data_IF_949617667662
#
_entry.id   IF_949617667662
#
_cell.length_a   1.000
_cell.length_b   1.000
_cell.length_c   1.000
_cell.angle_alpha   90.00
_cell.angle_beta   90.00
_cell.angle_gamma   90.00
#
_symmetry.space_group_name_H-M   'P 1'
#
loop_
_entity.id
_entity.type
_entity.pdbx_description
1 polymer ?
#
# COMPACT_ATOMS: atom_id res chain seq x y z
N UNK A 1 -12.00 20.24 51.38
CA UNK A 1 -11.75 18.97 50.81
C UNK A 1 -12.41 18.93 49.02
N UNK A 2 -11.94 19.49 48.75
CA UNK A 2 -10.99 18.59 47.52
C UNK A 2 -11.49 17.56 46.77
N UNK A 3 -12.00 17.82 45.73
CA UNK A 3 -12.76 17.00 44.98
C UNK A 3 -11.89 17.78 43.81
N UNK A 4 -11.17 17.81 43.48
CA UNK A 4 -10.70 17.67 41.76
C UNK A 4 -10.62 16.54 41.33
N UNK A 5 -11.83 16.13 40.92
CA UNK A 5 -11.63 15.54 39.54
C UNK A 5 -11.49 14.98 38.21
N UNK A 6 -10.11 15.48 38.26
CA UNK A 6 -9.55 15.31 36.85
C UNK A 6 -10.58 14.74 35.50
N UNK A 7 -10.64 15.55 34.98
CA UNK A 7 -11.11 15.75 33.61
C UNK A 7 -9.16 16.02 33.01
N UNK A 8 -8.73 15.03 32.75
CA UNK A 8 -7.64 15.14 32.02
C UNK A 8 -7.79 14.09 30.46
N UNK A 9 -8.79 15.77 30.01
CA UNK A 9 -8.85 15.28 28.52
C UNK A 9 -7.26 14.54 27.86
N UNK A 10 -6.93 13.81 28.07
CA UNK A 10 -6.02 13.26 27.18
C UNK A 10 -6.44 13.62 25.37
N UNK A 11 -6.40 15.14 25.27
CA UNK A 11 -5.63 14.87 23.88
C UNK A 11 -4.44 13.84 23.64
N UNK A 12 -4.97 13.20 22.81
CA UNK A 12 -4.13 12.20 22.40
C UNK A 12 -4.29 12.71 20.71
N UNK A 13 -3.24 13.78 20.82
CA UNK A 13 -2.33 14.55 19.71
C UNK A 13 -2.29 13.04 18.73
N UNK A 14 -3.00 12.49 18.09
CA UNK A 14 -2.83 11.84 17.01
C UNK A 14 -1.35 12.36 16.37
N UNK A 15 -0.13 10.95 16.81
CA UNK A 15 1.33 11.10 16.68
C UNK A 15 0.80 11.17 15.20
N UNK A 16 1.13 12.13 14.15
CA UNK A 16 1.43 12.06 13.28
C UNK A 16 2.83 11.95 13.28
N UNK A 17 3.22 10.73 12.87
CA UNK A 17 4.58 9.76 12.73
C UNK A 17 4.04 10.28 11.21
N UNK A 18 5.51 11.16 11.46
CA UNK A 18 6.11 11.87 10.29
C UNK A 18 6.50 11.11 9.44
N UNK A 19 6.61 10.95 8.20
CA UNK A 19 7.00 10.29 6.68
C UNK A 19 8.43 9.48 6.99
N UNK A 20 9.24 9.24 8.28
CA UNK A 20 10.26 8.91 8.45
C UNK A 20 10.59 8.08 9.42
N UNK A 21 9.56 6.70 9.40
CA UNK A 21 9.67 5.58 9.86
C UNK A 21 10.88 4.84 9.51
N UNK A 22 12.22 4.66 10.38
CA UNK A 22 13.18 3.74 10.24
C UNK A 22 12.52 2.45 10.10
N UNK A 23 13.18 1.68 9.53
CA UNK A 23 13.01 0.21 9.51
C UNK A 23 14.35 -0.58 9.59
N UNK A 24 14.63 -0.87 10.59
CA UNK A 24 15.77 -1.37 10.66
C UNK A 24 15.98 -2.44 10.14
N UNK A 25 17.01 -2.60 9.08
CA UNK A 25 17.93 -3.66 8.47
C UNK A 25 19.19 -3.05 8.01
N UNK A 26 20.42 -3.55 8.21
CA UNK A 26 21.91 -2.79 7.76
C UNK A 26 21.96 -2.71 6.67
N UNK A 27 21.37 -2.24 5.62
CA UNK A 27 21.22 -1.93 4.25
C UNK A 27 20.29 -0.66 3.93
N UNK A 28 20.87 0.72 3.49
CA UNK A 28 20.87 1.91 3.16
C UNK A 28 18.74 2.27 3.53
N UNK A 29 17.94 2.18 3.85
CA UNK A 29 16.54 2.70 4.35
C UNK A 29 16.50 3.80 2.87
N UNK A 30 15.57 3.52 1.94
CA UNK A 30 14.68 4.52 1.19
C UNK A 30 13.92 4.93 1.97
N UNK A 31 13.51 6.57 1.78
CA UNK A 31 12.13 7.04 2.18
C UNK A 31 11.68 6.51 1.24
N UNK A 32 9.75 7.04 1.57
CA UNK A 32 9.34 6.84 0.58
C UNK A 32 9.17 7.64 -0.38
N UNK A 33 9.14 8.99 -0.23
CA UNK A 33 9.63 10.07 -1.17
C UNK A 33 10.78 9.60 -2.49
N UNK A 34 11.94 9.12 -2.03
CA UNK A 34 13.11 8.66 -2.52
C UNK A 34 12.19 7.75 -3.81
N UNK A 35 11.12 6.57 -3.44
CA UNK A 35 10.65 5.47 -3.61
C UNK A 35 9.77 6.28 -5.29
N UNK A 36 8.93 6.96 -4.65
CA UNK A 36 8.04 7.55 -5.79
C UNK A 36 8.76 8.22 -6.39
N UNK A 37 9.72 9.23 -6.15
CA UNK A 37 10.64 10.08 -7.15
C UNK A 37 11.44 8.60 -7.68
N UNK A 38 11.97 7.92 -7.67
CA UNK A 38 12.61 6.81 -8.49
C UNK A 38 11.70 6.55 -9.09
N UNK A 39 10.75 5.73 -9.17
CA UNK A 39 9.52 5.10 -9.73
C UNK A 39 9.26 6.17 -11.12
N UNK A 40 8.90 7.61 -10.52
CA UNK A 40 8.39 8.66 -11.61
C UNK A 40 9.49 8.65 -12.72
N UNK A 41 10.84 8.93 -12.33
CA UNK A 41 11.99 9.38 -13.22
C UNK A 41 12.24 8.35 -14.19
N UNK A 42 12.35 6.76 -13.90
CA UNK A 42 12.69 6.30 -14.88
C UNK A 42 12.03 4.98 -15.79
N UNK A 43 10.71 5.63 -15.69
CA UNK A 43 10.15 4.71 -17.07
C UNK A 43 9.18 3.26 -16.32
N UNK A 44 7.99 3.21 -17.20
CA UNK A 44 7.76 2.55 -16.67
C UNK A 44 7.84 0.99 -17.79
N UNK A 45 8.17 0.14 -16.73
CA UNK A 45 7.98 -1.72 -17.29
C UNK A 45 6.09 -1.58 -17.00
N UNK A 46 5.51 -0.85 -17.94
CA UNK A 46 3.78 -1.03 -17.74
C UNK A 46 3.05 -2.10 -17.80
N UNK A 47 3.44 -2.91 -17.15
CA UNK A 47 2.82 -4.01 -16.96
C UNK A 47 0.98 -3.73 -16.13
N UNK A 48 0.52 -3.77 -16.86
CA UNK A 48 -0.99 -3.54 -17.03
C UNK A 48 -1.75 -4.63 -16.82
N UNK A 49 -2.57 -4.96 -15.78
CA UNK A 49 -3.29 -6.33 -15.74
C UNK A 49 -4.56 -5.63 -14.73
N UNK A 50 -5.81 -5.65 -15.60
CA UNK A 50 -7.21 -5.21 -15.44
C UNK A 50 -8.12 -6.89 -15.50
N UNK A 51 -9.32 -6.68 -14.93
CA UNK A 51 -10.04 -7.89 -14.96
C UNK A 51 -11.46 -7.16 -14.00
N UNK A 52 -12.84 -8.35 -14.13
CA UNK A 52 -13.73 -7.92 -13.39
C UNK A 52 -14.09 -8.60 -11.81
N UNK A 53 -14.52 -7.96 -10.61
CA UNK A 53 -14.56 -8.43 -9.72
C UNK A 53 -16.05 -8.67 -9.42
N UNK A 54 -16.38 -10.17 -8.81
CA UNK A 54 -17.59 -10.34 -8.22
C UNK A 54 -17.28 -10.26 -6.98
N UNK A 55 -18.05 -9.75 -5.64
CA UNK A 55 -17.70 -10.45 -4.30
C UNK A 55 -18.98 -10.42 -3.66
N UNK A 56 -19.26 -11.67 -3.35
CA UNK A 56 -20.67 -11.82 -2.37
C UNK A 56 -20.11 -11.84 -0.76
N UNK A 57 -21.01 -11.10 -0.36
CA UNK A 57 -21.38 -10.77 1.23
C UNK A 57 -22.30 -11.19 1.84
N UNK A 58 -22.23 -12.35 3.06
CA UNK A 58 -23.45 -13.00 3.25
C UNK A 58 -23.59 -12.13 4.79
N UNK A 59 -24.51 -11.53 4.68
CA UNK A 59 -25.25 -11.00 5.77
C UNK A 59 -25.46 -11.83 6.87
N UNK A 60 -25.07 -11.31 8.27
CA UNK A 60 -25.23 -12.28 9.13
C UNK A 60 -26.73 -13.15 9.93
N UNK A 61 -27.71 -13.14 8.99
CA UNK A 61 -28.97 -13.84 9.06
C UNK A 61 -28.81 -14.61 7.73
N UNK A 62 -27.99 -14.98 7.20
CA UNK A 62 -27.35 -16.06 6.11
C UNK A 62 -28.79 -15.62 4.88
N UNK A 63 -29.84 -14.94 4.80
CA UNK A 63 -31.13 -15.22 3.93
C UNK A 63 -30.78 -14.10 3.09
N UNK A 64 -30.01 -13.03 3.14
CA UNK A 64 -29.57 -12.17 1.88
C UNK A 64 -28.18 -11.68 1.55
N UNK A 65 -27.81 -12.56 0.55
CA UNK A 65 -26.51 -12.31 -0.20
C UNK A 65 -26.31 -10.95 -1.17
N UNK A 66 -25.36 -10.18 -0.85
CA UNK A 66 -25.38 -9.10 -1.62
C UNK A 66 -24.42 -9.19 -2.67
N UNK A 67 -24.51 -9.16 -3.98
CA UNK A 67 -23.64 -9.23 -4.67
C UNK A 67 -22.84 -7.86 -5.38
N UNK A 68 -21.82 -7.91 -5.30
CA UNK A 68 -20.98 -6.64 -5.94
C UNK A 68 -20.24 -6.91 -7.17
N UNK A 69 -20.26 -6.04 -7.98
CA UNK A 69 -19.70 -6.17 -9.17
C UNK A 69 -18.70 -4.68 -9.36
N UNK A 70 -17.48 -5.30 -9.75
CA UNK A 70 -16.37 -4.19 -10.12
C UNK A 70 -15.36 -4.61 -11.43
N UNK A 71 -14.46 -3.64 -10.74
CA UNK A 71 -13.28 -4.32 -11.51
C UNK A 71 -12.19 -3.99 -10.87
N UNK A 72 -10.68 -4.48 -11.24
CA UNK A 72 -9.25 -4.20 -10.51
C UNK A 72 -8.38 -3.64 -11.92
N UNK A 73 -7.23 -3.19 -11.16
CA UNK A 73 -6.02 -2.58 -12.53
C UNK A 73 -4.59 -3.00 -11.14
N UNK A 74 -4.09 -3.72 -11.94
CA UNK A 74 -2.18 -3.96 -11.59
C UNK A 74 -1.58 -2.58 -12.40
N UNK A 75 -0.77 -2.10 -11.76
CA UNK A 75 0.47 -1.46 -12.66
C UNK A 75 2.07 -1.81 -11.60
N UNK A 76 2.91 -1.91 -13.07
CA UNK A 76 3.85 -2.52 -11.73
C UNK A 76 5.43 -1.74 -12.57
N UNK A 77 5.90 -0.81 -11.93
CA UNK A 77 6.97 0.04 -11.85
C UNK A 77 8.06 -0.48 -11.53
N UNK A 78 9.24 -0.93 -12.71
CA UNK A 78 10.60 -0.97 -11.97
C UNK A 78 11.14 0.12 -12.15
N UNK A 79 12.71 -0.02 -11.14
CA UNK A 79 13.51 0.60 -11.53
C UNK A 79 14.21 0.22 -12.26
N UNK A 80 14.95 0.73 -13.21
CA UNK A 80 15.94 0.14 -13.97
C UNK A 80 17.19 1.33 -13.47
N UNK A 81 18.44 0.74 -13.78
CA UNK A 81 19.63 1.71 -13.60
C UNK A 81 19.32 2.32 -15.00
N UNK A 82 19.80 3.86 -14.24
CA UNK A 82 19.65 4.93 -15.64
C UNK A 82 21.47 5.37 -15.79
N UNK A 83 21.71 4.34 -16.40
CA UNK A 83 23.09 4.16 -17.15
C UNK A 83 23.86 5.59 -17.88
N UNK A 84 22.90 6.62 -18.34
CA UNK A 84 22.76 8.21 -19.00
C UNK A 84 23.05 8.82 -17.90
N UNK A 85 22.34 8.87 -16.55
CA UNK A 85 22.27 9.56 -15.64
C UNK A 85 24.00 9.06 -14.85
N UNK A 86 24.32 7.59 -14.38
CA UNK A 86 25.55 6.61 -13.97
C UNK A 86 26.77 7.61 -15.51
N UNK A 87 26.66 7.84 -16.08
CA UNK A 87 27.59 7.76 -17.01
C UNK A 87 28.39 9.20 -16.83
N UNK A 88 27.11 10.16 -16.38
CA UNK A 88 27.33 12.06 -16.14
C UNK A 88 27.98 12.27 -15.00
N UNK A 89 28.36 11.07 -14.19
CA UNK A 89 28.38 11.20 -12.60
C UNK A 89 30.36 11.94 -12.73
N UNK A 90 31.00 12.39 -12.13
CA UNK A 90 32.08 12.29 -12.13
C UNK A 90 33.21 10.70 -11.51
N UNK A 91 33.94 11.15 -11.67
CA UNK A 91 34.45 9.55 -11.28
C UNK A 91 34.93 9.83 -9.54
N UNK A 92 34.71 10.74 -8.84
CA UNK A 92 34.58 10.91 -7.44
C UNK A 92 33.09 10.13 -7.03
N UNK A 93 32.25 10.08 -7.56
CA UNK A 93 30.83 9.68 -7.68
C UNK A 93 30.65 8.72 -7.90
N UNK A 94 31.35 8.28 -8.85
CA UNK A 94 31.31 6.65 -9.95
C UNK A 94 31.64 6.06 -8.38
N UNK A 95 32.86 6.38 -7.51
CA UNK A 95 33.46 5.38 -6.79
C UNK A 95 32.31 5.31 -5.80
N UNK A 96 31.54 5.95 -5.37
CA UNK A 96 30.69 5.84 -4.24
C UNK A 96 29.65 5.42 -4.74
N UNK A 97 29.26 5.29 -5.96
CA UNK A 97 28.02 4.88 -6.49
C UNK A 97 27.71 3.29 -6.26
N UNK A 98 26.68 3.12 -5.40
CA UNK A 98 26.25 1.40 -4.60
C UNK A 98 25.16 0.99 -5.43
N UNK A 99 25.87 0.16 -6.76
CA UNK A 99 24.98 -0.46 -7.94
C UNK A 99 23.97 -1.65 -6.71
N UNK A 100 24.04 -2.39 -5.96
CA UNK A 100 23.73 -3.26 -4.80
C UNK A 100 22.45 -2.45 -4.47
N UNK A 101 22.46 -0.88 -4.21
CA UNK A 101 21.61 -0.22 -3.23
C UNK A 101 20.66 0.06 -4.01
N UNK A 102 20.44 -0.10 -5.56
CA UNK A 102 19.61 -0.12 -6.10
C UNK A 102 19.30 -1.09 -7.05
N UNK A 103 19.63 -2.31 -6.51
CA UNK A 103 19.18 -3.47 -7.27
C UNK A 103 17.52 -3.76 -6.84
N UNK A 104 16.89 -4.02 -7.97
CA UNK A 104 15.49 -4.25 -8.07
C UNK A 104 14.73 -3.50 -7.29
N UNK A 105 14.27 -2.22 -7.16
CA UNK A 105 13.35 -1.52 -6.41
C UNK A 105 12.33 -1.71 -7.29
N UNK A 106 11.08 -2.02 -7.08
CA UNK A 106 9.65 -2.36 -7.59
C UNK A 106 8.46 -1.82 -7.10
N UNK A 107 7.72 -0.96 -7.53
CA UNK A 107 6.70 -0.54 -6.93
C UNK A 107 5.84 -0.87 -7.57
N UNK A 108 4.53 -1.89 -7.05
CA UNK A 108 2.70 -2.43 -7.47
C UNK A 108 1.87 -1.53 -6.82
N UNK A 109 1.23 -0.79 -7.91
CA UNK A 109 -0.13 -0.47 -7.69
C UNK A 109 -1.47 -1.36 -7.92
N UNK A 110 -1.69 -1.04 -7.54
CA UNK A 110 -3.45 -2.07 -7.21
C UNK A 110 -4.59 -0.85 -6.82
N UNK A 111 -5.56 -1.20 -7.75
CA UNK A 111 -6.89 -0.39 -7.46
C UNK A 111 -8.05 -1.57 -7.31
N UNK A 112 -8.78 -2.02 -6.73
CA UNK A 112 -10.33 -2.13 -7.36
C UNK A 112 -11.40 -1.10 -6.77
N UNK A 113 -12.35 -1.59 -7.61
CA UNK A 113 -13.38 -0.52 -7.08
C UNK A 113 -15.00 -1.85 -7.60
N UNK A 114 -15.54 -1.98 -6.51
CA UNK A 114 -16.84 -2.91 -6.56
C UNK A 114 -17.76 -1.92 -5.81
N UNK A 115 -19.07 -1.94 -6.73
CA UNK A 115 -20.44 -1.32 -6.39
C UNK A 115 -21.66 -2.52 -5.96
N UNK A 116 -21.82 -2.31 -5.01
CA UNK A 116 -23.10 -3.57 -3.98
C UNK A 116 -24.09 -2.84 -4.04
N UNK A 117 -25.20 -3.51 -5.02
CA UNK A 117 -26.13 -2.73 -5.83
C UNK A 117 -27.50 -2.41 -4.59
N UNK A 118 -27.68 -0.93 -4.66
CA UNK A 118 -28.51 -0.63 -3.52
C UNK A 118 -27.93 -0.34 -1.99
N UNK A 119 -26.73 -0.90 -1.58
CA UNK A 119 -25.94 -0.79 -0.59
C UNK A 119 -24.75 0.94 -0.35
N UNK A 120 -23.47 0.10 -0.93
CA UNK A 120 -22.55 1.04 -0.99
C UNK A 120 -21.46 0.93 -2.20
N UNK A 121 -20.90 1.75 -2.57
CA UNK A 121 -19.60 1.74 -3.15
C UNK A 121 -18.49 1.10 -2.23
N UNK A 122 -17.25 0.59 -2.68
CA UNK A 122 -15.91 0.05 -2.03
C UNK A 122 -14.88 0.50 -3.23
N UNK A 123 -13.83 1.46 -2.78
CA UNK A 123 -12.34 1.46 -3.56
C UNK A 123 -11.33 1.02 -2.40
N UNK A 124 -10.70 0.41 -3.21
CA UNK A 124 -9.77 -0.49 -2.70
C UNK A 124 -8.19 0.22 -3.02
N UNK A 125 -7.36 1.14 -2.66
CA UNK A 125 -6.02 1.04 -3.04
C UNK A 125 -5.00 0.80 -2.45
N UNK A 126 -4.04 0.04 -3.19
CA UNK A 126 -2.51 -0.16 -2.76
C UNK A 126 -1.62 0.17 -3.12
N UNK A 127 -0.26 0.59 -2.66
CA UNK A 127 0.43 0.76 -3.11
C UNK A 127 1.94 -0.44 -2.03
N UNK A 128 2.41 -0.70 -3.04
CA UNK A 128 3.59 -2.29 -2.58
C UNK A 128 4.93 -1.57 -3.14
N UNK A 129 6.00 -1.80 -2.16
CA UNK A 129 7.23 -1.36 -1.92
C UNK A 129 7.87 -2.69 -1.86
N UNK A 130 8.78 -2.95 -3.17
CA UNK A 130 10.03 -3.67 -2.70
C UNK A 130 11.29 -3.68 -3.14
N UNK A 131 11.84 -4.10 -2.52
CA UNK A 131 13.98 -4.29 -2.46
C UNK A 131 14.08 -5.48 -2.76
N UNK A 132 14.52 -6.15 -3.88
CA UNK A 132 15.45 -7.50 -4.44
C UNK A 132 14.01 -8.00 -3.75
N UNK A 133 12.89 -8.22 -4.48
CA UNK A 133 11.96 -8.63 -4.18
C UNK A 133 11.03 -8.56 -3.43
N UNK A 134 11.86 -8.35 -2.20
CA UNK A 134 11.16 -8.72 -0.73
C UNK A 134 10.33 -7.21 -0.72
N UNK A 135 8.98 -7.75 -0.10
CA UNK A 135 8.18 -6.39 -0.02
C UNK A 135 7.84 -6.27 1.63
N UNK A 136 8.60 -4.62 1.74
CA UNK A 136 9.33 -3.58 2.76
C UNK A 136 8.39 -2.72 2.96
N UNK A 137 7.63 -2.53 2.71
CA UNK A 137 6.52 -1.43 2.90
C UNK A 137 5.19 -1.09 1.62
N UNK A 138 3.98 -1.29 2.63
CA UNK A 138 2.51 -1.20 1.99
C UNK A 138 2.52 0.35 2.52
N UNK A 139 1.14 0.85 1.82
CA UNK A 139 0.12 1.93 1.75
C UNK A 139 -1.27 0.95 1.41
N UNK A 140 -2.46 1.53 2.37
CA UNK A 140 -3.73 0.77 1.93
C UNK A 140 -4.44 2.23 2.06
N UNK A 141 -5.17 2.54 1.08
CA UNK A 141 -6.76 3.50 1.05
C UNK A 141 -7.56 2.51 0.52
N UNK A 142 -8.70 2.80 1.33
CA UNK A 142 -9.79 2.51 1.58
C UNK A 142 -10.77 3.22 1.74
N UNK A 143 -11.82 3.21 0.95
CA UNK A 143 -12.87 4.32 0.40
C UNK A 143 -14.24 3.45 0.59
N UNK A 144 -14.93 4.26 1.56
CA UNK A 144 -16.64 3.73 1.25
C UNK A 144 -17.64 4.88 0.93
N UNK A 145 -18.41 4.92 -0.07
CA UNK A 145 -19.34 5.63 -0.47
C UNK A 145 -20.92 4.81 -0.08
N UNK A 146 -21.60 5.67 0.92
CA UNK A 146 -23.05 5.03 0.97
C UNK A 146 -23.77 6.05 0.31
N UNK A 147 -25.00 5.67 -0.52
CA UNK A 147 -26.05 6.56 -0.68
C UNK A 147 -26.41 7.50 0.41
N UNK A 148 -26.47 8.79 -0.64
CA UNK A 148 -27.02 10.17 0.65
C UNK A 148 -25.87 10.54 1.76
N UNK A 149 -24.48 9.82 1.86
CA UNK A 149 -24.23 10.03 2.79
C UNK A 149 -22.45 10.43 2.55
N UNK A 150 -21.74 10.86 3.62
CA UNK A 150 -20.59 11.34 3.11
C UNK A 150 -19.26 10.25 3.01
N UNK A 151 -18.22 10.39 1.81
CA UNK A 151 -17.77 9.49 1.95
C UNK A 151 -16.59 8.85 3.26
N UNK A 152 -16.29 7.70 3.38
CA UNK A 152 -15.25 7.55 4.77
C UNK A 152 -14.40 7.05 4.34
N UNK A 153 -13.16 7.18 4.35
CA UNK A 153 -12.04 7.15 4.21
C UNK A 153 -10.92 6.31 5.30
N UNK A 154 -10.05 5.60 5.05
CA UNK A 154 -9.23 4.80 6.10
C UNK A 154 -8.03 4.50 5.04
N UNK A 155 -7.06 5.32 5.72
CA UNK A 155 -5.71 4.78 5.01
C UNK A 155 -4.50 4.25 6.42
N UNK A 156 -4.33 3.06 5.77
CA UNK A 156 -2.90 2.32 6.51
C UNK A 156 -1.66 2.62 5.42
N UNK A 157 -0.67 2.38 6.79
CA UNK A 157 0.49 2.54 6.39
C UNK A 157 1.64 1.51 7.20
N UNK A 158 2.05 0.70 6.42
CA UNK A 158 2.70 -0.84 7.12
C UNK A 158 4.42 -0.67 6.70
N UNK A 159 5.03 -1.12 7.66
CA UNK A 159 6.51 -1.70 7.31
C UNK A 159 5.80 -3.02 6.93
N UNK A 160 7.10 -4.29 6.27
CA UNK A 160 6.46 -5.56 6.95
C UNK A 160 7.02 -6.32 8.25
N UNK A 161 7.68 -5.67 9.04
CA UNK A 161 7.67 -6.02 10.46
C UNK A 161 6.51 -5.62 11.08
N UNK A 162 5.49 -4.34 10.96
CA UNK A 162 4.14 -4.59 11.71
C UNK A 162 3.58 -4.94 11.16
N UNK A 163 3.27 -5.37 9.90
CA UNK A 163 2.30 -6.30 9.19
C UNK A 163 2.36 -7.69 9.81
N UNK A 164 3.74 -8.19 10.17
CA UNK A 164 4.11 -9.60 10.33
C UNK A 164 3.54 -9.70 11.85
N UNK A 165 3.79 -8.67 12.74
CA UNK A 165 3.55 -8.96 14.36
C UNK A 165 1.83 -8.89 14.62
N UNK A 166 1.45 -8.31 14.13
CA UNK A 166 -0.22 -8.09 13.51
C UNK A 166 -0.97 -9.47 13.51
N UNK A 167 -1.66 -9.59 14.86
CA UNK A 167 -2.64 -10.85 14.41
C UNK A 167 -3.42 -10.97 13.39
N UNK A 168 -4.19 -9.91 13.59
CA UNK A 168 -5.33 -8.83 12.47
C UNK A 168 -5.63 -7.38 12.39
N UNK A 169 -5.53 -7.70 11.35
CA UNK A 169 -5.87 -5.81 10.92
C UNK A 169 -7.25 -5.39 10.05
N UNK A 170 -8.16 -4.99 10.54
CA UNK A 170 -9.48 -4.28 10.20
C UNK A 170 -9.42 -3.09 10.01
N UNK A 171 -10.18 -2.70 9.08
CA UNK A 171 -10.82 -1.31 8.96
C UNK A 171 -11.85 -1.19 9.60
N UNK A 172 -12.96 0.03 9.91
CA UNK A 172 -13.80 0.26 10.12
C UNK A 172 -15.28 -0.06 9.86
N UNK A 173 -15.03 -0.99 8.48
CA UNK A 173 -15.81 -1.84 8.18
C UNK A 173 -15.92 -3.24 8.05
N UNK A 174 -14.71 -3.97 9.24
CA UNK A 174 -14.75 -5.07 9.36
C UNK A 174 -13.98 -5.81 7.85
N UNK A 175 -13.12 -5.15 7.16
CA UNK A 175 -12.84 -5.66 5.42
C UNK A 175 -11.03 -6.25 6.56
N UNK A 176 -10.65 -7.02 6.00
CA UNK A 176 -9.60 -8.06 6.62
C UNK A 176 -8.51 -7.63 5.72
N UNK A 177 -7.92 -6.49 6.12
CA UNK A 177 -6.48 -5.75 5.36
C UNK A 177 -5.87 -6.11 5.46
N UNK A 178 -5.08 -7.32 6.45
CA UNK A 178 -3.73 -8.07 6.38
C UNK A 178 -3.99 -8.84 5.52
N UNK A 179 -5.17 -9.77 5.06
CA UNK A 179 -5.44 -10.92 4.24
C UNK A 179 -5.20 -10.78 3.16
N UNK A 180 -6.31 -9.09 2.39
CA UNK A 180 -5.85 -8.71 1.60
C UNK A 180 -4.81 -8.30 1.22
N UNK A 181 -3.83 -7.74 1.93
CA UNK A 181 -2.18 -7.52 1.03
C UNK A 181 -1.79 -8.99 1.28
N UNK A 182 -1.81 -9.36 1.82
CA UNK A 182 -1.05 -10.78 1.48
C UNK A 182 -1.76 -11.51 -0.30
N UNK A 183 -2.51 -11.66 -0.09
CA UNK A 183 -3.32 -12.03 -1.58
C UNK A 183 -2.72 -11.04 -2.67
N UNK A 184 -2.86 -9.33 -2.70
CA UNK A 184 -2.10 -8.54 -3.56
C UNK A 184 -1.05 -8.76 -3.85
N UNK A 185 0.14 -9.02 -2.79
CA UNK A 185 1.85 -8.85 -2.70
C UNK A 185 1.42 -10.80 -3.66
N UNK A 186 1.19 -11.48 -3.59
CA UNK A 186 1.73 -12.31 -4.41
C UNK A 186 1.03 -12.54 -5.92
N UNK A 187 -0.40 -11.59 -6.34
CA UNK A 187 -0.46 -11.53 -7.62
C UNK A 187 0.71 -10.72 -8.02
N UNK A 188 1.07 -9.46 -7.40
CA UNK A 188 2.06 -8.44 -8.18
C UNK A 188 3.21 -9.37 -8.32
N UNK A 189 3.49 -10.02 -7.54
CA UNK A 189 5.05 -10.78 -7.88
C UNK A 189 4.75 -11.90 -8.71
N UNK A 190 3.31 -12.49 -9.08
CA UNK A 190 3.49 -13.55 -10.07
C UNK A 190 3.40 -13.03 -11.42
N UNK A 191 2.70 -11.35 -11.17
CA UNK A 191 2.80 -10.57 -12.48
C UNK A 191 4.30 -10.46 -12.94
N UNK A 192 4.77 -10.00 -11.69
CA UNK A 192 6.38 -9.46 -12.20
C UNK A 192 6.87 -10.61 -12.55
N UNK A 193 6.99 -11.89 -12.08
CA UNK A 193 7.58 -12.98 -12.17
C UNK A 193 7.66 -13.50 -13.50
N UNK A 194 6.58 -13.92 -14.41
CA UNK A 194 6.06 -13.91 -15.71
C UNK A 194 6.38 -13.15 -16.88
N UNK A 195 7.15 -11.92 -16.46
CA UNK A 195 8.03 -11.31 -17.64
C UNK A 195 8.98 -11.68 -18.12
#
# INVERSE_FOLDING_TARGET
MKNLLRTLFMFTTTICISQNIKIDTNKREFTIKEIDSICLKNGSANIVSEGKIERKIENLNKSNVVIGNGGFSNKIYLYHFDEAKYNALTNIEKRKYDFNQYSRLIKGEYHEGVNYKKSYSENIYGEFYYLNDLLFYIKVKIIRTEKNKEEISQIFNFSISELNNSKSIKNIFLFEVKSWIKKRNNEILEIYNKK
#
